data_IF_479011717207
#
_entry.id   IF_479011717207
#
_cell.length_a   1.000
_cell.length_b   1.000
_cell.length_c   1.000
_cell.angle_alpha   90.00
_cell.angle_beta   90.00
_cell.angle_gamma   90.00
#
_symmetry.space_group_name_H-M   'P 1'
#
loop_
_entity.id
_entity.type
_entity.pdbx_description
1 polymer ?
#
# COMPACT_ATOMS: atom_id res chain seq x y z
N UNK A 1 -13.31 18.77 2.44
CA UNK A 1 -14.30 18.93 3.88
C UNK A 1 -14.76 18.16 4.24
N UNK A 2 -13.82 16.96 4.50
CA UNK A 2 -14.11 15.66 5.11
C UNK A 2 -13.58 15.27 6.35
N UNK A 3 -12.85 16.32 7.21
CA UNK A 3 -12.33 15.90 8.75
C UNK A 3 -13.09 16.25 10.13
N UNK A 4 -14.78 15.79 9.30
CA UNK A 4 -15.57 15.33 10.28
C UNK A 4 -16.06 14.21 10.67
N UNK A 5 -16.05 13.32 10.17
CA UNK A 5 -16.84 11.63 9.56
C UNK A 5 -15.63 10.65 10.11
N UNK A 6 -14.50 10.91 10.81
CA UNK A 6 -13.88 9.72 11.56
C UNK A 6 -14.16 8.95 12.47
N UNK A 7 -15.55 9.62 13.06
CA UNK A 7 -16.01 8.82 14.04
C UNK A 7 -17.38 7.96 13.46
N UNK A 8 -17.17 7.50 12.06
CA UNK A 8 -18.14 6.83 11.23
C UNK A 8 -18.77 5.53 12.75
N UNK A 9 -19.72 5.05 12.34
CA UNK A 9 -20.17 4.11 13.27
C UNK A 9 -20.37 2.91 13.01
N UNK A 10 -19.86 1.85 13.54
CA UNK A 10 -19.56 0.51 13.41
C UNK A 10 -21.84 -0.08 12.70
N UNK A 11 -21.69 -1.18 12.17
CA UNK A 11 -22.72 -1.50 11.56
C UNK A 11 -23.68 -1.55 12.32
N UNK A 12 -23.70 -1.91 13.33
CA UNK A 12 -24.70 -1.84 14.37
C UNK A 12 -24.85 -0.26 15.58
N UNK A 13 -24.20 0.81 15.02
CA UNK A 13 -23.77 2.32 15.42
C UNK A 13 -22.99 2.20 16.48
N UNK A 14 -22.32 0.95 16.78
CA UNK A 14 -21.42 1.03 17.90
C UNK A 14 -19.46 0.60 17.52
N UNK A 15 -18.99 1.47 17.81
CA UNK A 15 -17.57 1.61 17.23
C UNK A 15 -16.95 0.92 18.98
N UNK A 16 -16.12 0.18 18.87
CA UNK A 16 -15.49 -0.10 20.16
C UNK A 16 -13.86 -0.01 18.95
N UNK A 17 -13.44 1.35 19.75
CA UNK A 17 -11.74 1.66 19.40
C UNK A 17 -11.01 0.80 20.38
N UNK A 18 -10.44 0.00 19.76
CA UNK A 18 -9.19 -0.69 20.11
C UNK A 18 -7.70 0.18 20.00
N UNK A 19 -6.46 0.62 20.95
CA UNK A 19 -5.55 0.96 20.88
C UNK A 19 -4.05 -0.41 20.79
N UNK A 20 -3.09 0.17 20.46
CA UNK A 20 -1.95 -0.23 20.33
C UNK A 20 -1.00 0.78 20.77
N UNK A 21 0.46 0.24 20.41
CA UNK A 21 1.76 1.25 20.49
C UNK A 21 1.44 2.52 19.13
N UNK A 22 0.96 1.79 18.31
CA UNK A 22 1.39 2.78 16.53
C UNK A 22 -0.27 2.42 16.03
N UNK A 23 -1.45 2.15 16.66
CA UNK A 23 -2.32 2.37 15.69
C UNK A 23 -3.73 2.21 17.08
N UNK A 24 -5.23 2.72 16.09
CA UNK A 24 -6.01 3.22 16.54
C UNK A 24 -7.14 2.22 15.54
N UNK A 25 -7.80 1.04 16.35
CA UNK A 25 -8.17 0.01 15.43
C UNK A 25 -9.96 0.59 16.05
N UNK A 26 -10.63 0.55 14.68
CA UNK A 26 -12.06 0.64 14.16
C UNK A 26 -12.69 0.01 13.79
N UNK A 27 -13.56 -0.86 14.23
CA UNK A 27 -13.97 -2.05 13.48
C UNK A 27 -15.33 -1.68 13.17
N UNK A 28 -15.86 -1.82 11.92
CA UNK A 28 -17.68 -1.80 11.38
C UNK A 28 -18.15 -3.07 10.85
N UNK A 29 -17.86 -4.30 11.65
CA UNK A 29 -17.99 -5.76 10.77
C UNK A 29 -18.51 -6.07 12.36
N UNK A 30 -20.23 -6.54 11.81
CA UNK A 30 -21.20 -7.20 13.24
C UNK A 30 -20.56 -8.47 12.74
N UNK A 31 -20.37 -8.98 14.47
CA UNK A 31 -19.95 -10.13 15.00
C UNK A 31 -21.11 -10.58 15.92
N UNK A 32 -21.23 -11.63 15.12
CA UNK A 32 -22.41 -12.51 16.21
C UNK A 32 -22.01 -12.89 17.58
N UNK A 33 -22.39 -12.23 18.47
CA UNK A 33 -22.34 -12.54 19.76
C UNK A 33 -23.13 -14.03 20.19
N UNK A 34 -24.13 -14.26 19.70
CA UNK A 34 -24.90 -15.38 19.79
C UNK A 34 -24.41 -16.72 20.25
N UNK A 35 -22.83 -16.63 19.10
CA UNK A 35 -22.51 -17.96 19.05
C UNK A 35 -21.33 -18.30 20.35
N UNK A 36 -21.35 -16.88 21.26
CA UNK A 36 -21.08 -17.71 22.59
C UNK A 36 -18.89 -16.84 22.46
N UNK A 37 -19.24 -16.98 21.36
CA UNK A 37 -17.73 -16.79 20.75
C UNK A 37 -17.21 -14.83 21.20
N UNK A 38 -16.53 -14.36 21.93
CA UNK A 38 -15.93 -13.56 22.16
C UNK A 38 -15.34 -12.36 20.85
N UNK A 39 -15.24 -13.27 19.39
CA UNK A 39 -14.57 -13.20 18.59
C UNK A 39 -14.42 -12.03 18.31
N UNK A 40 -14.82 -10.57 18.65
CA UNK A 40 -14.70 -9.38 18.21
C UNK A 40 -13.21 -9.14 19.02
N UNK A 41 -12.88 -9.30 20.50
CA UNK A 41 -11.37 -9.23 20.64
C UNK A 41 -10.56 -9.67 20.49
N UNK A 42 -10.19 -10.76 20.38
CA UNK A 42 -9.41 -11.68 19.59
C UNK A 42 -9.40 -11.51 18.20
N UNK A 43 -9.98 -11.04 17.14
CA UNK A 43 -9.88 -10.54 16.20
C UNK A 43 -9.35 -9.18 15.92
N UNK A 44 -9.82 -8.32 16.87
CA UNK A 44 -9.01 -6.95 16.92
C UNK A 44 -7.62 -7.01 17.27
N UNK A 45 -7.02 -7.60 18.18
CA UNK A 45 -5.71 -8.11 18.88
C UNK A 45 -5.09 -8.79 17.67
N UNK A 46 -5.79 -9.71 16.69
CA UNK A 46 -5.01 -10.36 15.61
C UNK A 46 -4.63 -9.35 14.52
N UNK A 47 -5.84 -8.51 15.09
CA UNK A 47 -5.38 -6.80 13.82
C UNK A 47 -3.90 -6.43 14.42
N UNK A 48 -4.11 -5.70 15.15
CA UNK A 48 -3.65 -4.90 16.17
C UNK A 48 -1.89 -5.51 16.02
N UNK A 49 -2.18 -6.69 16.68
CA UNK A 49 -0.28 -7.30 16.08
C UNK A 49 0.10 -7.54 14.79
N UNK A 50 -0.65 -7.62 13.76
CA UNK A 50 -0.27 -7.45 12.55
C UNK A 50 0.17 -6.48 12.22
N UNK A 51 -0.82 -5.42 12.57
CA UNK A 51 0.04 -3.98 12.53
C UNK A 51 0.97 -3.19 13.14
N UNK A 52 1.16 -3.93 14.32
CA UNK A 52 2.60 -3.74 15.27
C UNK A 52 3.48 -4.06 14.41
N UNK A 53 3.85 -5.53 13.95
CA UNK A 53 4.48 -6.66 13.13
C UNK A 53 5.00 -5.81 11.69
N UNK A 54 3.89 -5.25 11.29
CA UNK A 54 4.01 -4.42 9.87
C UNK A 54 4.89 -2.92 10.21
N UNK A 55 4.37 -2.35 11.06
CA UNK A 55 5.08 -1.21 11.79
C UNK A 55 6.66 -1.45 11.50
N UNK A 56 7.04 -2.23 12.58
CA UNK A 56 8.29 -2.83 12.86
C UNK A 56 8.75 -3.13 11.41
N UNK A 57 8.33 -3.70 10.23
CA UNK A 57 8.52 -4.35 8.67
C UNK A 57 9.43 -2.81 8.77
N UNK A 58 8.07 -1.97 8.52
CA UNK A 58 8.48 -0.83 7.41
C UNK A 58 9.75 0.04 7.94
N UNK A 59 9.55 0.11 9.30
CA UNK A 59 10.80 0.70 9.85
C UNK A 59 12.02 0.16 9.34
N UNK A 60 12.27 -1.30 9.47
CA UNK A 60 13.33 -1.86 9.04
C UNK A 60 13.62 -1.90 7.51
N UNK A 61 12.57 -1.70 6.83
CA UNK A 61 13.10 -1.89 5.32
C UNK A 61 13.14 -0.66 4.75
N UNK A 62 12.08 0.73 4.87
CA UNK A 62 12.03 1.53 4.24
C UNK A 62 12.35 2.56 5.08
N UNK A 63 12.86 2.46 6.42
CA UNK A 63 13.20 3.31 7.34
C UNK A 63 11.99 4.81 7.61
N UNK A 64 10.88 4.17 7.52
CA UNK A 64 9.69 5.13 7.75
C UNK A 64 9.02 4.75 9.58
N UNK A 65 8.91 5.68 10.27
CA UNK A 65 8.49 5.88 11.75
C UNK A 65 7.35 6.73 11.69
N UNK A 66 5.81 6.63 11.52
CA UNK A 66 5.37 7.53 11.61
C UNK A 66 4.82 7.64 13.27
N UNK A 67 5.25 9.06 13.91
CA UNK A 67 5.00 9.48 15.10
C UNK A 67 3.68 9.45 15.94
N UNK A 68 2.60 9.61 14.86
CA UNK A 68 1.39 9.68 15.67
C UNK A 68 0.78 8.20 15.40
N UNK A 69 0.15 8.20 16.33
CA UNK A 69 -1.13 6.55 16.14
C UNK A 69 -1.48 7.12 14.44
N UNK A 70 -1.93 5.73 13.91
CA UNK A 70 -2.52 5.74 12.64
C UNK A 70 -3.87 5.11 12.97
N UNK A 71 -5.06 5.81 12.33
CA UNK A 71 -6.37 5.28 12.49
C UNK A 71 -6.31 4.63 11.39
N UNK A 72 -7.14 2.95 11.63
CA UNK A 72 -7.28 1.63 10.87
C UNK A 72 -8.59 2.02 11.02
N UNK A 73 -9.75 1.52 10.22
CA UNK A 73 -11.03 1.58 9.85
C UNK A 73 -11.76 -0.10 9.43
N UNK A 74 -12.01 -1.13 9.54
CA UNK A 74 -12.02 -2.40 9.42
C UNK A 74 -13.94 -1.92 8.81
N UNK A 75 -14.40 -2.20 7.61
CA UNK A 75 -15.79 -2.13 7.24
C UNK A 75 -16.58 -3.78 6.82
N UNK A 76 -17.15 -4.11 7.11
CA UNK A 76 -18.20 -5.17 6.82
C UNK A 76 -18.14 -4.67 5.29
N UNK A 77 -17.66 -5.95 4.48
CA UNK A 77 -17.67 -5.96 2.61
C UNK A 77 -18.99 -5.01 2.40
N UNK A 78 -20.11 -5.24 2.26
CA UNK A 78 -21.56 -4.55 1.95
C UNK A 78 -21.37 -3.09 2.33
N UNK A 79 -20.75 -2.60 3.73
CA UNK A 79 -20.93 -1.44 4.01
C UNK A 79 -19.55 -1.07 2.86
N UNK A 80 -18.62 -1.31 3.08
CA UNK A 80 -17.84 -0.61 1.87
C UNK A 80 -17.58 -0.62 0.81
N UNK A 81 -18.06 -1.69 0.39
CA UNK A 81 -18.84 -1.34 -0.90
C UNK A 81 -19.90 -0.10 -1.61
N UNK A 82 -20.84 -0.29 -0.44
CA UNK A 82 -21.40 0.68 -0.59
C UNK A 82 -21.11 1.74 -0.45
N UNK A 83 -20.49 2.57 0.47
CA UNK A 83 -19.53 3.66 0.30
C UNK A 83 -18.71 4.23 0.16
N UNK A 84 -18.13 3.08 -0.70
CA UNK A 84 -17.11 3.72 -1.30
C UNK A 84 -16.31 3.09 -3.25
N UNK A 85 -17.86 2.68 -3.24
CA UNK A 85 -17.46 1.88 -4.49
C UNK A 85 -17.51 2.93 -5.70
N UNK A 86 -17.52 4.38 -5.22
CA UNK A 86 -17.59 5.26 -6.43
C UNK A 86 -16.21 6.08 -6.72
N UNK A 87 -15.05 5.92 -5.96
CA UNK A 87 -14.13 6.34 -5.59
C UNK A 87 -12.89 5.73 -6.50
N UNK A 88 -13.55 4.72 -7.21
CA UNK A 88 -12.03 4.05 -7.60
C UNK A 88 -12.85 3.37 -9.02
N UNK A 89 -12.45 3.21 -10.27
CA UNK A 89 -13.01 2.64 -11.42
C UNK A 89 -12.69 1.48 -11.63
N UNK A 90 -12.05 0.72 -10.13
CA UNK A 90 -12.14 -0.42 -10.49
C UNK A 90 -11.68 -1.52 -9.02
N UNK A 91 -11.83 -2.17 -8.54
CA UNK A 91 -12.26 -3.20 -7.19
C UNK A 91 -11.20 -2.49 -6.24
N UNK A 92 -11.50 -1.86 -5.28
CA UNK A 92 -10.38 -1.45 -4.72
C UNK A 92 -10.39 -2.09 -3.00
N UNK A 93 -10.31 -3.29 -2.55
CA UNK A 93 -10.07 -3.94 -0.98
C UNK A 93 -9.75 -2.67 -0.01
N UNK A 94 -9.22 -1.68 0.02
CA UNK A 94 -8.51 -0.82 1.09
C UNK A 94 -8.17 0.82 0.74
N UNK A 95 -7.95 1.84 0.78
CA UNK A 95 -7.49 3.00 0.82
C UNK A 95 -6.92 3.65 1.73
N UNK A 96 -6.00 4.21 1.72
CA UNK A 96 -5.53 5.64 2.68
C UNK A 96 -6.16 6.81 2.31
N UNK A 97 -6.87 7.51 3.27
CA UNK A 97 -7.11 8.94 2.96
C UNK A 97 -7.51 9.69 4.49
N UNK A 98 -5.74 10.07 5.05
CA UNK A 98 -5.86 10.50 6.28
C UNK A 98 -5.69 9.55 7.48
N UNK A 99 -7.01 8.36 7.22
CA UNK A 99 -7.59 6.95 7.82
C UNK A 99 -7.23 6.24 6.99
N UNK A 100 -6.46 4.89 7.59
CA UNK A 100 -6.51 3.53 6.43
C UNK A 100 -8.63 2.82 6.82
N UNK A 101 -8.54 2.72 5.40
CA UNK A 101 -10.10 2.03 5.04
C UNK A 101 -10.06 0.86 4.40
N UNK A 102 -10.26 -0.09 5.50
CA UNK A 102 -10.07 -1.51 4.40
C UNK A 102 -11.53 -2.18 4.50
N UNK A 103 -11.87 -2.57 3.47
CA UNK A 103 -12.97 -4.08 3.29
C UNK A 103 -12.53 -5.54 4.51
N UNK A 104 -13.44 -5.05 5.07
CA UNK A 104 -12.52 -6.98 5.69
C UNK A 104 -13.90 -7.56 6.46
N UNK A 105 -13.91 -8.97 7.30
CA UNK A 105 -14.64 -9.43 8.08
C UNK A 105 -14.14 -10.10 9.51
N UNK A 106 -14.65 -10.79 9.77
CA UNK A 106 -14.21 -11.25 11.12
C UNK A 106 -12.71 -12.14 11.06
N UNK A 107 -12.33 -12.65 10.34
CA UNK A 107 -11.22 -12.90 9.71
C UNK A 107 -9.94 -12.47 9.30
N UNK A 108 -8.78 -12.41 10.17
CA UNK A 108 -7.37 -11.88 9.70
C UNK A 108 -7.17 -12.97 8.69
N UNK A 109 -7.20 -12.81 7.42
CA UNK A 109 -6.98 -14.02 6.36
C UNK A 109 -5.53 -13.07 5.63
N UNK A 110 -5.33 -13.94 4.82
CA UNK A 110 -4.05 -13.25 4.11
C UNK A 110 -4.51 -12.00 3.01
N UNK A 111 -5.82 -12.01 2.87
CA UNK A 111 -6.17 -11.19 1.44
C UNK A 111 -6.64 -9.28 2.62
N UNK A 112 -6.78 -9.56 3.96
CA UNK A 112 -6.85 -8.36 4.49
C UNK A 112 -5.69 -7.74 4.96
N UNK A 113 -4.58 -9.26 5.66
CA UNK A 113 -3.52 -8.91 6.27
C UNK A 113 -2.69 -7.94 5.15
N UNK A 114 -2.61 -8.38 3.61
CA UNK A 114 -1.83 -7.84 2.38
C UNK A 114 -2.37 -5.90 2.86
N UNK A 115 -3.73 -6.45 2.61
CA UNK A 115 -4.60 -4.77 2.02
C UNK A 115 -3.94 -4.13 3.33
N UNK A 116 -4.12 -4.60 4.41
CA UNK A 116 -3.43 -3.53 5.50
C UNK A 116 -1.82 -3.45 5.61
N UNK A 117 -1.20 -4.26 5.41
CA UNK A 117 0.44 -3.77 4.95
C UNK A 117 0.50 -3.04 3.78
N UNK A 118 -0.14 -2.72 2.83
CA UNK A 118 -0.13 -1.79 1.43
C UNK A 118 -0.50 -0.25 2.00
N UNK A 119 -1.63 -0.60 2.54
CA UNK A 119 -2.37 1.41 2.96
C UNK A 119 -1.61 1.68 4.19
N UNK A 120 -0.87 0.52 5.05
CA UNK A 120 0.72 1.26 6.12
C UNK A 120 1.33 1.64 5.31
N UNK A 121 2.07 1.55 4.15
CA UNK A 121 2.89 2.72 3.61
C UNK A 121 2.18 4.17 3.11
N UNK A 122 1.33 3.93 2.58
CA UNK A 122 0.72 4.87 2.21
C UNK A 122 0.63 5.53 3.44
N UNK A 123 0.12 5.68 4.33
CA UNK A 123 -0.24 6.04 6.04
C UNK A 123 1.29 6.76 6.48
N UNK A 124 2.01 5.79 6.15
CA UNK A 124 3.49 6.54 6.39
C UNK A 124 4.56 7.62 5.93
N UNK A 125 3.95 6.83 4.83
CA UNK A 125 4.57 8.03 3.82
C UNK A 125 3.96 9.84 3.80
N UNK A 126 2.73 9.63 3.90
CA UNK A 126 1.96 11.24 4.28
C UNK A 126 2.13 11.41 5.12
N UNK A 127 2.62 10.70 6.38
CA UNK A 127 3.11 11.22 7.91
C UNK A 127 4.38 11.74 7.82
N UNK A 128 5.40 10.81 6.86
CA UNK A 128 6.55 11.06 6.81
C UNK A 128 6.75 12.92 6.09
N UNK A 129 5.99 12.89 5.06
CA UNK A 129 5.90 13.92 3.93
C UNK A 129 4.32 14.65 4.02
N UNK A 130 3.91 15.21 4.85
CA UNK A 130 2.59 15.76 4.29
C UNK A 130 2.16 16.75 3.05
N UNK A 131 1.50 16.67 3.20
CA UNK A 131 1.12 17.39 1.39
C UNK A 131 1.67 17.46 0.21
N UNK A 132 2.50 16.40 0.36
CA UNK A 132 3.86 15.84 -0.57
C UNK A 132 2.86 14.79 -1.71
N UNK A 133 3.06 14.61 -2.87
CA UNK A 133 2.42 13.57 -3.82
C UNK A 133 3.57 13.36 -4.26
N UNK A 134 3.87 11.90 -4.05
CA UNK A 134 4.32 10.81 -4.87
C UNK A 134 4.28 10.78 -6.41
N UNK A 135 5.19 10.39 -7.34
CA UNK A 135 4.76 10.17 -8.31
C UNK A 135 3.87 8.45 -8.15
N UNK A 136 2.70 7.97 -8.55
CA UNK A 136 1.75 6.92 -8.42
C UNK A 136 3.14 5.62 -8.69
N UNK A 137 3.54 5.25 -9.80
CA UNK A 137 4.47 4.24 -9.83
C UNK A 137 5.74 4.06 -8.48
N UNK A 138 5.86 5.33 -8.03
CA UNK A 138 6.95 4.51 -6.46
C UNK A 138 5.62 4.79 -5.37
N UNK A 139 4.72 5.46 -4.94
CA UNK A 139 3.93 4.99 -4.38
C UNK A 139 3.36 3.71 -4.01
N UNK A 140 2.65 3.71 -5.26
CA UNK A 140 2.13 2.27 -5.23
C UNK A 140 3.16 1.38 -5.40
N UNK A 141 4.18 1.10 -5.95
CA UNK A 141 5.00 0.24 -6.20
C UNK A 141 5.44 -0.21 -4.87
N UNK A 142 5.84 0.98 -3.91
CA UNK A 142 6.71 0.64 -2.19
C UNK A 142 5.96 -0.27 -1.88
N UNK A 143 3.98 0.44 -1.92
CA UNK A 143 3.55 -0.51 -1.21
C UNK A 143 3.00 -1.96 -1.56
N UNK A 144 3.26 -2.11 -3.05
CA UNK A 144 3.16 -3.37 -3.19
C UNK A 144 4.44 -4.31 -3.13
N UNK A 145 5.33 -3.61 -3.36
CA UNK A 145 6.73 -4.22 -2.64
C UNK A 145 7.18 -4.81 -1.33
N UNK A 146 6.25 -3.67 -0.71
CA UNK A 146 6.10 -3.83 1.03
C UNK A 146 5.91 -4.94 1.22
N UNK A 147 4.41 -4.80 0.90
CA UNK A 147 3.27 -6.01 0.69
C UNK A 147 3.55 -7.83 0.35
N UNK A 148 4.29 -7.50 -0.78
CA UNK A 148 4.99 -9.02 -1.37
C UNK A 148 6.28 -9.32 -0.13
N UNK A 149 6.73 -8.05 0.37
CA UNK A 149 8.05 -8.71 1.58
C UNK A 149 7.27 -9.07 2.86
N UNK A 150 6.37 -8.60 3.39
CA UNK A 150 5.57 -9.21 4.22
C UNK A 150 4.87 -10.50 3.62
N UNK A 151 4.66 -10.97 2.58
CA UNK A 151 4.32 -12.21 2.77
C UNK A 151 5.17 -13.56 1.75
N UNK A 152 6.39 -12.67 2.46
CA UNK A 152 7.39 -13.57 1.74
C UNK A 152 8.05 -13.85 0.87
N UNK A 153 7.61 -12.75 -0.32
CA UNK A 153 8.08 -13.13 -1.53
C UNK A 153 8.70 -12.12 -2.08
N UNK A 154 9.47 -12.96 -2.86
CA UNK A 154 11.22 -12.31 -2.85
C UNK A 154 11.53 -11.69 -4.51
N UNK A 155 10.90 -12.14 -5.38
CA UNK A 155 10.72 -11.99 -7.02
C UNK A 155 9.25 -12.04 -7.33
N UNK A 156 8.87 -11.21 -8.63
CA UNK A 156 8.02 -11.81 -9.19
C UNK A 156 7.79 -13.04 -9.83
N UNK A 157 6.72 -13.60 -10.09
CA UNK A 157 6.27 -15.02 -10.61
C UNK A 157 6.52 -14.82 -11.99
N UNK A 158 6.65 -16.17 -12.35
CA UNK A 158 7.09 -16.53 -13.77
C UNK A 158 5.73 -15.63 -14.66
N UNK A 159 4.21 -16.04 -13.72
CA UNK A 159 3.34 -15.31 -14.67
C UNK A 159 3.48 -13.54 -14.51
N UNK A 160 3.91 -12.91 -14.15
CA UNK A 160 3.96 -11.68 -13.60
C UNK A 160 5.12 -11.52 -14.74
N UNK A 161 5.98 -12.31 -14.80
CA UNK A 161 7.18 -11.86 -15.60
C UNK A 161 6.61 -11.93 -16.88
N UNK A 162 5.60 -13.03 -17.63
CA UNK A 162 5.21 -12.97 -18.79
C UNK A 162 4.37 -11.93 -19.25
N UNK A 163 3.61 -11.73 -18.52
CA UNK A 163 2.77 -10.28 -18.55
C UNK A 163 3.57 -9.04 -19.19
N UNK A 164 4.54 -8.86 -18.37
CA UNK A 164 5.43 -7.49 -18.35
C UNK A 164 5.95 -7.96 -19.89
N UNK A 165 6.53 -8.89 -19.93
CA UNK A 165 7.29 -9.16 -21.06
C UNK A 165 6.29 -9.25 -22.10
N UNK A 166 5.28 -9.76 -22.21
CA UNK A 166 4.27 -9.21 -23.28
C UNK A 166 3.84 -7.89 -23.70
N UNK A 167 3.18 -7.13 -22.86
CA UNK A 167 3.23 -6.04 -22.61
C UNK A 167 4.65 -5.30 -23.31
N UNK A 168 5.66 -5.82 -22.86
CA UNK A 168 6.78 -4.58 -23.51
C UNK A 168 7.16 -5.14 -24.72
N UNK A 169 7.06 -6.83 -25.05
CA UNK A 169 7.38 -6.63 -26.97
C UNK A 169 5.98 -5.97 -27.75
N UNK A 170 4.85 -5.77 -27.09
CA UNK A 170 3.83 -5.28 -27.78
C UNK A 170 4.29 -3.46 -27.72
N UNK A 171 4.97 -2.93 -27.14
CA UNK A 171 4.92 -1.81 -27.07
C UNK A 171 3.78 -0.93 -26.25
N UNK A 172 2.99 -1.80 -25.15
CA UNK A 172 2.29 -1.50 -24.45
C UNK A 172 2.05 -0.90 -23.03
N UNK A 173 3.68 -1.30 -22.71
CA UNK A 173 4.00 -0.85 -21.63
C UNK A 173 3.52 0.73 -21.33
N UNK A 174 3.67 1.05 -19.57
CA UNK A 174 3.24 2.56 -19.98
C UNK A 174 5.18 2.91 -20.10
N UNK A 175 5.32 4.61 -19.81
CA UNK A 175 6.17 5.26 -19.31
C UNK A 175 6.28 5.40 -18.57
N UNK A 176 7.67 5.71 -17.48
CA UNK A 176 7.45 6.00 -16.10
C UNK A 176 6.92 7.69 -15.71
N UNK A 177 7.06 8.27 -16.72
CA UNK A 177 6.34 9.58 -17.35
C UNK A 177 4.55 9.52 -16.91
N UNK A 178 4.51 8.30 -17.88
CA UNK A 178 2.65 8.29 -17.69
C UNK A 178 2.63 7.90 -16.77
N UNK A 179 3.08 6.89 -15.67
CA UNK A 179 2.80 6.53 -14.74
C UNK A 179 3.22 7.74 -13.63
N UNK A 180 3.75 8.63 -13.62
CA UNK A 180 3.62 10.12 -12.57
C UNK A 180 2.43 10.49 -12.35
N UNK A 181 1.76 10.29 -12.48
CA UNK A 181 0.24 10.92 -12.06
C UNK A 181 -0.19 11.05 -10.69
N UNK A 182 -0.73 11.55 -9.71
CA UNK A 182 -1.21 11.44 -8.49
C UNK A 182 -1.53 10.15 -8.32
N UNK A 183 -2.24 9.49 -8.90
CA UNK A 183 -2.94 8.32 -8.67
C UNK A 183 -3.37 7.49 -9.68
N UNK A 184 -3.55 6.20 -9.77
CA UNK A 184 -3.77 5.40 -10.74
C UNK A 184 -5.65 4.98 -10.50
N UNK A 185 -6.21 5.78 -9.59
CA UNK A 185 -7.89 5.89 -9.07
C UNK A 185 -8.33 5.85 -11.19
N UNK A 186 -8.30 6.75 -11.60
CA UNK A 186 -8.75 7.02 -12.80
C UNK A 186 -8.22 6.36 -14.10
N UNK A 187 -8.00 5.46 -13.90
CA UNK A 187 -7.49 3.92 -14.79
C UNK A 187 -8.32 2.82 -15.00
N UNK A 188 -8.94 2.72 -16.35
CA UNK A 188 -9.63 0.95 -16.45
C UNK A 188 -9.15 0.58 -15.76
N UNK A 189 -10.07 -0.72 -15.15
CA UNK A 189 -9.34 -1.96 -14.75
C UNK A 189 -8.12 -2.54 -15.22
N UNK A 190 -7.98 -2.54 -16.36
CA UNK A 190 -7.03 -3.54 -17.23
C UNK A 190 -5.84 -2.67 -16.84
N UNK A 191 -6.21 -1.43 -17.33
CA UNK A 191 -4.84 -0.31 -17.36
C UNK A 191 -4.12 0.12 -15.63
N UNK A 192 -4.88 -0.37 -14.85
CA UNK A 192 -4.86 0.02 -13.18
C UNK A 192 -3.78 -1.11 -13.10
N UNK A 193 -4.85 -2.56 -13.50
CA UNK A 193 -4.06 -3.68 -12.99
C UNK A 193 -2.52 -3.82 -13.38
N UNK A 194 -1.87 -3.35 -14.68
CA UNK A 194 -1.02 -3.24 -15.26
C UNK A 194 -0.28 -1.73 -14.97
N UNK A 195 -0.23 -1.16 -14.60
CA UNK A 195 0.44 0.18 -13.60
C UNK A 195 0.81 -0.07 -12.46
N UNK A 196 0.11 -0.92 -11.66
CA UNK A 196 0.29 -1.90 -10.30
C UNK A 196 1.50 -2.65 -10.51
N UNK A 197 1.09 -3.45 -11.41
CA UNK A 197 2.11 -4.45 -11.59
C UNK A 197 3.42 -3.97 -11.92
N UNK A 198 3.32 -2.79 -12.80
CA UNK A 198 5.06 -2.25 -13.61
C UNK A 198 5.41 -1.61 -12.58
N UNK A 199 4.58 -0.81 -11.57
CA UNK A 199 5.10 -0.42 -10.20
C UNK A 199 5.34 -1.15 -9.73
N UNK A 200 5.36 -2.20 -9.28
CA UNK A 200 5.36 -3.43 -8.60
C UNK A 200 6.89 -3.84 -9.47
N UNK A 201 6.85 -4.35 -10.64
CA UNK A 201 8.08 -4.59 -10.93
C UNK A 201 9.32 -4.08 -11.20
N UNK A 202 9.35 -2.30 -11.16
CA UNK A 202 10.40 -1.44 -11.28
C UNK A 202 10.99 -1.39 -9.92
N UNK A 203 9.74 -1.62 -8.68
CA UNK A 203 10.62 -1.28 -7.28
C UNK A 203 11.48 -3.26 -7.17
N UNK A 204 10.92 -4.06 -7.29
CA UNK A 204 11.91 -5.40 -7.75
C UNK A 204 12.83 -5.43 -8.02
N UNK A 205 13.09 -4.76 -9.77
CA UNK A 205 14.20 -4.41 -10.25
C UNK A 205 15.09 -3.56 -9.58
N UNK A 206 14.82 -2.33 -9.26
CA UNK A 206 15.77 -1.20 -8.50
C UNK A 206 16.58 -2.27 -6.77
N UNK A 207 15.49 -2.94 -6.54
CA UNK A 207 16.11 -3.72 -5.16
C UNK A 207 16.88 -4.82 -5.66
N UNK A 208 17.18 -5.81 -6.57
CA UNK A 208 18.09 -6.41 -7.15
C UNK A 208 18.68 -6.09 -8.14
N UNK A 209 19.07 -4.60 -8.48
CA UNK A 209 20.00 -4.21 -9.60
C UNK A 209 21.52 -3.40 -8.19
N UNK A 210 20.79 -3.11 -7.30
CA UNK A 210 21.12 -2.17 -6.26
C UNK A 210 21.22 -3.13 -4.57
N UNK A 211 19.96 -3.20 -4.13
CA UNK A 211 19.59 -3.94 -2.86
C UNK A 211 18.08 -3.53 -2.54
N UNK A 212 18.09 -3.96 -1.11
CA UNK A 212 16.91 -3.37 -0.77
C UNK A 212 17.23 -2.14 0.57
N UNK A 213 18.61 -2.22 0.95
CA UNK A 213 18.96 -1.04 1.23
C UNK A 213 19.27 0.10 0.46
N UNK A 214 18.70 -0.06 -0.72
CA UNK A 214 18.96 1.15 -1.72
C UNK A 214 17.84 1.78 -1.73
N UNK A 215 16.62 0.89 -1.70
CA UNK A 215 15.22 1.28 -1.63
C UNK A 215 15.09 1.97 -0.20
N UNK A 216 15.83 1.40 0.99
CA UNK A 216 15.78 2.54 2.19
C UNK A 216 16.63 3.65 1.93
N UNK A 217 17.56 4.12 1.46
CA UNK A 217 18.08 4.78 1.17
C UNK A 217 17.80 6.26 0.34
N UNK A 218 16.77 5.60 -0.75
CA UNK A 218 15.76 6.13 -1.89
C UNK A 218 14.82 7.02 -0.71
N UNK A 219 13.81 5.99 0.16
CA UNK A 219 13.15 6.75 1.01
C UNK A 219 13.25 7.89 1.74
N UNK A 220 14.21 7.53 2.97
CA UNK A 220 15.35 8.41 3.42
C UNK A 220 15.28 9.65 2.56
N UNK A 221 16.07 9.57 1.47
CA UNK A 221 16.38 10.05 0.63
C UNK A 221 15.65 11.78 0.60
N UNK A 222 14.12 11.11 -0.41
CA UNK A 222 12.82 11.15 -0.57
C UNK A 222 12.10 12.65 0.85
N UNK A 223 12.32 11.85 1.67
CA UNK A 223 11.52 12.00 3.18
C UNK A 223 12.29 13.47 3.50
N UNK A 224 13.58 13.39 3.03
CA UNK A 224 14.81 14.23 3.87
C UNK A 224 14.31 15.60 2.99
N UNK A 225 14.53 15.12 1.36
CA UNK A 225 14.63 16.50 0.50
C UNK A 225 13.43 16.82 -0.33
N UNK A 226 12.44 15.68 -0.15
CA UNK A 226 11.21 16.40 -1.52
C UNK A 226 11.71 15.56 -3.03
N UNK A 227 12.71 15.42 -3.37
CA UNK A 227 13.43 15.37 -4.40
C UNK A 227 13.70 14.30 -5.13
N UNK A 228 12.85 13.76 -5.88
CA UNK A 228 12.92 12.31 -6.29
C UNK A 228 14.23 12.25 -7.59
N UNK A 229 14.75 12.96 -7.96
CA UNK A 229 15.63 12.84 -8.88
C UNK A 229 16.65 13.14 -7.97
N UNK A 230 17.17 13.50 -7.17
CA UNK A 230 18.04 13.68 -6.17
C UNK A 230 18.19 12.49 -5.51
N UNK A 231 17.07 11.88 -4.59
CA UNK A 231 17.16 10.74 -4.11
C UNK A 231 17.31 9.37 -5.45
N UNK A 232 17.15 9.40 -6.38
CA UNK A 232 17.13 8.33 -7.46
C UNK A 232 18.75 8.17 -7.32
N UNK A 233 19.18 9.39 -7.75
CA UNK A 233 21.26 9.70 -7.92
C UNK A 233 21.26 9.23 -6.82
N UNK A 234 21.26 9.44 -5.34
CA UNK A 234 21.68 8.84 -3.89
C UNK A 234 21.98 7.02 -4.06
N UNK A 235 20.70 6.97 -4.31
CA UNK A 235 20.60 5.48 -4.08
C UNK A 235 21.06 4.36 -4.92
N UNK A 236 20.72 4.71 -6.16
CA UNK A 236 21.17 3.86 -7.49
C UNK A 236 22.10 5.00 -8.78
N UNK A 237 22.61 5.60 -8.05
CA UNK A 237 23.58 6.13 -9.03
C UNK A 237 23.38 6.73 -10.27
N UNK A 238 21.96 6.67 -11.00
CA UNK A 238 21.14 6.75 -12.10
C UNK A 238 19.99 7.23 -11.86
N UNK A 239 19.87 8.19 -13.28
CA UNK A 239 18.40 8.81 -13.57
C UNK A 239 17.25 8.32 -13.42
N UNK A 240 16.28 8.31 -13.72
CA UNK A 240 14.78 8.04 -13.92
C UNK A 240 14.93 7.27 -15.63
N UNK A 241 15.59 8.04 -16.55
CA UNK A 241 15.40 7.62 -17.69
C UNK A 241 16.57 6.14 -18.09
N UNK A 242 17.44 6.02 -17.08
CA UNK A 242 18.46 5.39 -17.14
C UNK A 242 17.93 3.94 -16.26
N UNK A 243 16.87 4.17 -15.25
CA UNK A 243 16.32 3.17 -14.37
C UNK A 243 14.97 2.32 -15.56
N UNK A 244 14.40 3.16 -16.17
CA UNK A 244 13.42 2.79 -16.74
C UNK A 244 13.99 2.15 -17.78
N UNK A 245 14.66 2.47 -18.60
CA UNK A 245 15.71 1.97 -20.12
C UNK A 245 16.23 0.00 -19.37
N UNK A 246 16.71 0.41 -17.84
CA UNK A 246 17.47 -0.89 -17.13
C UNK A 246 16.87 -2.08 -16.89
N UNK A 247 15.39 -1.75 -16.36
CA UNK A 247 13.81 -2.23 -16.33
C UNK A 247 13.55 -3.27 -17.34
N UNK A 248 13.50 -2.08 -18.47
CA UNK A 248 12.49 -2.56 -19.72
C UNK A 248 13.98 -3.62 -20.30
N UNK A 249 15.35 -3.41 -20.22
CA UNK A 249 15.87 -4.52 -21.06
C UNK A 249 15.73 -5.63 -20.15
N UNK A 250 15.80 -5.72 -18.88
CA UNK A 250 15.65 -6.51 -18.38
C UNK A 250 14.10 -7.91 -18.16
N UNK A 251 13.27 -7.10 -19.11
CA UNK A 251 11.81 -7.79 -19.29
C UNK A 251 12.41 -8.30 -20.90
N UNK A 252 13.49 -8.72 -21.16
CA UNK A 252 13.93 -9.46 -22.67
C UNK A 252 13.36 -8.95 -23.88
#
# INVERSE_FOLDING_TARGET
MFAGEAAARGADGKFEKRTSSHFNLYQDVAIDESSGLRGSRRFEQMVLAELEGAYDRLQALLGLEPSRAIDVVIYAPAIFDRQFSGLFRFPAAGFYHGVIRVRGDTVLGTALSRVLHHELVHAALDAAMPVTVLPAWLNEGLAEWFEARAAGKRYLSERELAVLAHYRRAGGLFSLAQLSTPSFAGFGPDAAALAYLQSYGMLEFLSHVSSERALRVLVEEIVRTRNLPRALRRAFRADLPELEAGFQAELG
#
